data_IF_203770802159
#
_entry.id   IF_203770802159
#
_cell.length_a   1.000
_cell.length_b   1.000
_cell.length_c   1.000
_cell.angle_alpha   90.00
_cell.angle_beta   90.00
_cell.angle_gamma   90.00
#
_symmetry.space_group_name_H-M   'P 1'
#
loop_
_entity.id
_entity.type
_entity.pdbx_description
1 polymer ?
#
# COMPACT_ATOMS: atom_id res chain seq x y z
N UNK A 1 10.61 16.75 14.29
CA UNK A 1 11.95 17.51 13.23
C UNK A 1 10.70 17.61 12.15
N UNK A 2 11.00 18.56 11.68
CA UNK A 2 9.75 18.93 10.60
C UNK A 2 10.73 18.70 9.27
N UNK A 3 10.44 18.05 7.95
CA UNK A 3 10.95 18.20 7.14
C UNK A 3 10.30 18.81 6.34
N UNK A 4 11.81 19.47 5.52
CA UNK A 4 11.07 20.43 4.53
C UNK A 4 10.97 20.11 3.23
N UNK A 5 9.27 19.96 2.53
CA UNK A 5 8.71 19.48 1.56
C UNK A 5 8.77 20.36 0.15
N UNK A 6 9.48 20.03 -1.05
CA UNK A 6 9.09 20.84 -2.08
C UNK A 6 9.24 19.74 -2.98
N UNK A 7 8.44 20.19 -4.58
CA UNK A 7 8.27 19.84 -5.87
C UNK A 7 9.81 19.57 -6.12
N UNK A 8 9.96 18.26 -6.74
CA UNK A 8 10.76 17.64 -7.74
C UNK A 8 11.13 17.82 -8.82
N UNK A 9 12.41 17.95 -9.84
CA UNK A 9 12.88 19.04 -10.99
C UNK A 9 13.99 17.70 -11.56
N UNK A 10 13.46 18.42 -12.70
CA UNK A 10 14.76 17.40 -13.65
C UNK A 10 16.03 17.45 -13.24
N UNK A 11 16.49 18.70 -12.20
CA UNK A 11 17.66 18.75 -11.57
C UNK A 11 17.98 17.52 -11.00
N UNK A 12 16.61 17.10 -9.95
CA UNK A 12 16.24 16.52 -8.79
C UNK A 12 16.63 14.79 -9.10
N UNK A 13 16.89 14.13 -10.71
CA UNK A 13 16.78 13.28 -11.17
C UNK A 13 17.49 12.14 -10.41
N UNK A 14 18.46 12.52 -10.19
CA UNK A 14 19.37 11.50 -9.37
C UNK A 14 19.40 10.78 -8.36
N UNK A 15 18.73 11.82 -7.65
CA UNK A 15 18.36 11.79 -6.41
C UNK A 15 17.05 11.25 -6.35
N UNK A 16 16.05 11.87 -7.03
CA UNK A 16 14.78 10.53 -6.89
C UNK A 16 15.28 9.32 -7.07
N UNK A 17 15.58 8.99 -8.69
CA UNK A 17 16.06 7.93 -8.82
C UNK A 17 16.91 6.71 -7.77
N UNK A 18 17.80 7.07 -6.76
CA UNK A 18 17.95 6.74 -5.71
C UNK A 18 16.98 6.34 -4.53
N UNK A 19 16.31 7.20 -4.26
CA UNK A 19 15.14 6.90 -3.82
C UNK A 19 14.17 5.94 -3.84
N UNK A 20 13.32 5.91 -5.19
CA UNK A 20 12.67 5.50 -5.78
C UNK A 20 13.59 3.45 -5.84
N UNK A 21 14.80 3.58 -6.08
CA UNK A 21 15.62 2.24 -6.46
C UNK A 21 15.20 1.94 -4.56
N UNK A 22 15.62 2.40 -3.60
CA UNK A 22 15.95 2.32 -2.66
C UNK A 22 14.12 1.22 -1.80
N UNK A 23 13.46 2.68 -2.81
CA UNK A 23 12.03 2.03 -2.24
C UNK A 23 11.58 0.62 -3.25
N UNK A 24 11.91 0.44 -4.10
CA UNK A 24 12.00 -0.72 -5.15
C UNK A 24 12.85 -2.10 -4.29
N UNK A 25 13.78 -1.40 -4.04
CA UNK A 25 14.62 -2.47 -3.59
C UNK A 25 13.80 -3.53 -2.24
N UNK A 26 13.73 -2.71 -0.88
CA UNK A 26 12.80 -2.99 0.23
C UNK A 26 11.50 -3.58 -0.22
N UNK A 27 10.38 -2.73 -1.24
CA UNK A 27 9.78 -3.73 -1.63
C UNK A 27 9.63 -5.19 -1.87
N UNK A 28 10.46 -4.81 -3.26
CA UNK A 28 10.78 -6.78 -3.92
C UNK A 28 11.25 -7.38 -2.84
N UNK A 29 12.41 -7.24 -2.21
CA UNK A 29 12.91 -8.08 -0.93
C UNK A 29 11.82 -8.48 -0.32
N UNK A 30 10.69 -7.81 0.36
CA UNK A 30 9.86 -8.49 1.06
C UNK A 30 8.90 -9.48 -0.09
N UNK A 31 8.75 -9.32 -1.02
CA UNK A 31 8.00 -9.98 -2.17
C UNK A 31 8.88 -11.11 -2.19
N UNK A 32 9.86 -11.51 -2.20
CA UNK A 32 11.09 -12.54 -2.73
C UNK A 32 11.22 -12.31 -4.37
N UNK A 33 11.29 -11.16 -4.40
CA UNK A 33 11.40 -10.73 -6.03
C UNK A 33 12.74 -9.91 -6.38
N UNK A 34 13.52 -10.07 -7.28
CA UNK A 34 14.50 -9.46 -7.62
C UNK A 34 13.95 -7.91 -8.00
N UNK A 35 15.08 -7.02 -7.34
CA UNK A 35 14.79 -5.33 -7.68
C UNK A 35 15.12 -4.95 -8.88
N UNK A 36 14.45 -4.29 -9.93
CA UNK A 36 15.08 -3.39 -11.12
C UNK A 36 16.49 -3.01 -10.80
N UNK A 37 17.07 -2.73 -11.93
CA UNK A 37 18.23 -1.83 -11.81
C UNK A 37 18.21 -0.23 -11.34
N UNK A 38 18.82 0.53 -10.71
CA UNK A 38 19.12 1.50 -10.61
C UNK A 38 18.80 2.65 -12.21
N UNK A 39 19.22 2.14 -13.37
CA UNK A 39 19.34 2.55 -14.80
C UNK A 39 17.91 2.26 -14.98
N UNK A 40 17.06 1.16 -14.94
CA UNK A 40 15.61 1.18 -15.61
C UNK A 40 14.89 2.13 -14.29
N UNK A 41 15.10 1.89 -12.91
CA UNK A 41 14.39 2.83 -12.13
C UNK A 41 14.97 4.50 -12.14
N UNK A 42 15.85 4.78 -12.66
CA UNK A 42 16.48 6.06 -13.60
C UNK A 42 15.55 6.15 -14.32
N UNK A 43 15.27 5.45 -15.45
CA UNK A 43 14.48 5.94 -17.09
C UNK A 43 13.42 5.64 -16.77
N UNK A 44 12.47 5.55 -15.88
CA UNK A 44 11.39 5.28 -15.01
C UNK A 44 10.99 6.15 -14.50
N UNK A 45 11.52 7.03 -13.32
CA UNK A 45 11.67 8.26 -12.83
C UNK A 45 11.81 9.83 -14.00
N UNK A 46 12.30 9.82 -15.01
CA UNK A 46 12.61 10.32 -15.80
C UNK A 46 11.39 10.83 -16.31
N UNK A 47 11.31 9.57 -16.76
CA UNK A 47 9.47 9.50 -17.67
C UNK A 47 8.52 10.35 -16.97
N UNK A 48 8.52 10.11 -15.66
CA UNK A 48 7.87 10.73 -14.20
C UNK A 48 7.91 11.99 -14.36
N UNK A 49 9.05 12.63 -14.23
CA UNK A 49 9.37 14.10 -13.78
C UNK A 49 9.11 15.21 -15.09
N UNK A 50 9.18 14.33 -16.60
CA UNK A 50 8.88 14.78 -17.98
C UNK A 50 7.51 15.40 -17.98
N UNK A 51 6.52 14.14 -17.30
CA UNK A 51 4.71 13.92 -17.76
C UNK A 51 4.55 15.11 -16.96
N UNK A 52 3.36 16.04 -17.17
CA UNK A 52 2.78 16.90 -16.36
C UNK A 52 1.62 16.23 -15.67
N UNK A 53 0.97 14.72 -15.86
CA UNK A 53 0.50 14.52 -15.15
C UNK A 53 0.52 14.04 -14.27
N UNK A 54 2.04 13.81 -13.66
CA UNK A 54 2.99 13.56 -12.60
C UNK A 54 3.38 14.62 -11.85
N UNK A 55 3.60 14.59 -10.39
CA UNK A 55 4.06 15.33 -9.21
C UNK A 55 4.75 14.57 -8.65
N UNK A 56 5.82 14.73 -8.37
CA UNK A 56 6.61 13.89 -7.18
C UNK A 56 7.53 15.26 -6.12
N UNK A 57 6.68 14.75 -4.86
CA UNK A 57 7.48 15.38 -3.39
C UNK A 57 8.29 15.11 -3.02
N UNK A 58 9.86 15.86 -3.00
CA UNK A 58 10.94 15.04 -2.17
C UNK A 58 10.93 15.60 -0.41
N UNK A 59 10.87 14.69 0.06
CA UNK A 59 11.24 15.34 1.44
C UNK A 59 12.50 15.38 2.20
N UNK A 60 13.17 16.49 2.82
CA UNK A 60 14.26 16.78 2.80
C UNK A 60 14.85 17.11 4.47
N UNK A 61 15.30 16.63 5.19
CA UNK A 61 16.01 16.71 6.42
C UNK A 61 17.47 17.23 6.39
N UNK A 62 17.46 17.97 7.31
CA UNK A 62 19.01 18.88 7.36
C UNK A 62 19.54 19.15 5.61
N UNK A 63 18.92 19.43 4.63
CA UNK A 63 19.41 19.17 3.14
C UNK A 63 19.54 17.41 2.48
N UNK A 64 19.74 16.96 3.27
CA UNK A 64 19.05 15.08 2.53
C UNK A 64 17.97 14.96 2.17
N UNK A 65 18.23 14.76 1.23
CA UNK A 65 16.76 13.84 0.69
C UNK A 65 16.30 12.39 1.48
N UNK A 66 15.32 12.57 1.95
CA UNK A 66 15.05 11.45 3.13
C UNK A 66 13.80 10.25 2.67
N UNK A 67 12.79 11.11 1.84
CA UNK A 67 11.55 10.36 1.44
C UNK A 67 10.82 11.44 0.25
N UNK A 68 9.98 10.49 -0.13
CA UNK A 68 9.08 11.12 -1.47
C UNK A 68 7.56 10.66 -1.53
N UNK A 69 6.89 11.18 -1.74
CA UNK A 69 5.69 10.90 -2.46
C UNK A 69 5.08 10.78 -3.94
N UNK A 70 4.76 10.46 -4.49
CA UNK A 70 4.36 10.40 -6.46
C UNK A 70 2.68 10.44 -6.33
N UNK A 71 2.17 11.69 -6.59
CA UNK A 71 0.86 11.76 -7.64
C UNK A 71 0.84 12.04 -9.03
N UNK A 72 0.27 11.27 -9.30
CA UNK A 72 -0.39 10.27 -10.99
C UNK A 72 -1.86 11.20 -11.18
N UNK A 73 -2.12 11.68 -12.86
CA UNK A 73 -3.24 11.93 -12.87
C UNK A 73 -3.74 10.93 -13.89
N UNK A 74 -5.13 10.24 -13.93
CA UNK A 74 -5.37 9.84 -14.58
C UNK A 74 -7.30 9.95 -14.64
N UNK A 75 -7.53 10.60 -15.90
CA UNK A 75 -8.74 10.94 -16.74
C UNK A 75 -9.36 11.57 -15.41
N UNK A 76 -8.39 12.68 -14.78
CA UNK A 76 -9.05 13.72 -13.86
C UNK A 76 -9.41 12.88 -12.60
N UNK A 77 -8.53 12.26 -12.15
CA UNK A 77 -8.42 11.33 -10.55
C UNK A 77 -7.15 11.28 -10.87
N UNK A 78 -6.85 11.52 -9.39
CA UNK A 78 -5.60 11.46 -8.87
C UNK A 78 -4.94 10.10 -7.62
N UNK A 79 -4.11 9.43 -8.12
CA UNK A 79 -3.45 8.42 -6.99
C UNK A 79 -2.12 9.22 -6.74
N UNK A 80 -2.49 8.99 -4.88
CA UNK A 80 -0.94 8.88 -4.61
C UNK A 80 -0.29 7.42 -4.74
N UNK A 81 0.99 7.17 -5.82
CA UNK A 81 1.08 5.61 -6.39
C UNK A 81 2.22 5.36 -5.02
N UNK A 82 3.78 6.22 -5.59
CA UNK A 82 4.67 5.42 -4.24
C UNK A 82 4.94 6.51 -3.52
N UNK A 83 4.89 5.87 -1.95
CA UNK A 83 5.27 7.13 -0.92
C UNK A 83 6.60 6.07 -0.04
N UNK A 84 7.21 6.30 0.08
CA UNK A 84 8.99 6.82 0.75
C UNK A 84 9.45 7.07 1.26
N UNK A 85 9.72 6.53 2.96
CA UNK A 85 10.49 7.20 3.58
C UNK A 85 11.75 6.38 4.08
N UNK A 86 12.90 6.82 4.17
CA UNK A 86 14.09 6.17 4.59
C UNK A 86 14.49 5.43 5.81
N UNK A 87 14.41 4.06 6.04
CA UNK A 87 13.98 3.47 7.36
C UNK A 87 14.23 4.40 8.58
N UNK A 88 15.56 4.88 8.75
CA UNK A 88 16.16 5.98 9.47
C UNK A 88 15.29 7.21 10.17
N UNK A 89 14.50 7.58 9.06
CA UNK A 89 13.67 8.90 9.39
C UNK A 89 11.98 8.60 9.33
N UNK A 90 11.66 7.24 9.55
CA UNK A 90 10.29 6.59 9.64
C UNK A 90 10.18 7.04 11.57
N UNK A 91 8.57 7.06 11.25
CA UNK A 91 8.01 7.27 12.83
C UNK A 91 8.64 8.52 13.00
N UNK A 92 8.71 9.74 12.46
CA UNK A 92 9.53 11.57 12.69
C UNK A 92 7.89 12.05 11.95
N UNK A 93 7.06 11.46 11.73
CA UNK A 93 5.68 12.25 10.98
C UNK A 93 6.01 12.67 9.27
N UNK A 94 7.03 12.45 8.95
CA UNK A 94 7.52 13.13 7.38
C UNK A 94 7.02 11.70 6.53
N UNK A 95 6.46 10.70 6.78
CA UNK A 95 5.07 10.14 5.54
C UNK A 95 3.96 10.75 5.61
N UNK A 96 4.15 11.15 7.22
CA UNK A 96 2.38 11.90 6.87
C UNK A 96 2.71 13.40 6.29
N UNK A 97 3.46 13.96 6.78
CA UNK A 97 3.54 15.32 5.58
C UNK A 97 3.75 15.28 4.56
N UNK A 98 4.13 14.12 3.52
CA UNK A 98 4.45 13.81 2.29
C UNK A 98 2.83 13.84 1.78
N UNK A 99 2.34 12.71 2.44
CA UNK A 99 1.08 12.52 2.58
C UNK A 99 -0.19 13.62 1.67
N UNK A 100 0.49 14.85 3.21
CA UNK A 100 -0.59 15.65 3.21
C UNK A 100 -0.38 17.13 2.42
N UNK A 101 0.53 16.74 1.74
CA UNK A 101 1.35 17.53 0.52
C UNK A 101 0.72 17.33 -0.46
N UNK A 102 0.33 15.56 -0.92
CA UNK A 102 -0.70 15.27 -2.04
C UNK A 102 -1.78 15.40 -1.92
N UNK A 103 -1.95 15.40 -0.68
CA UNK A 103 -3.49 15.31 -0.37
C UNK A 103 -4.34 17.38 -0.78
N UNK A 104 -3.30 18.18 -0.19
CA UNK A 104 -3.02 19.74 -0.22
C UNK A 104 -3.04 19.72 -1.94
N UNK A 105 -2.20 19.59 -2.84
CA UNK A 105 -1.87 19.29 -4.29
C UNK A 105 -3.07 18.59 -4.97
N UNK A 106 -3.74 17.49 -4.97
CA UNK A 106 -4.91 17.14 -5.49
C UNK A 106 -6.47 18.30 -5.12
N UNK A 107 -6.21 19.14 -4.07
CA UNK A 107 -7.08 20.14 -3.46
C UNK A 107 -6.77 21.60 -4.69
N UNK A 108 -5.59 21.35 -4.43
CA UNK A 108 -5.44 22.74 -5.59
C UNK A 108 -5.75 22.47 -7.04
N UNK A 109 -6.06 21.22 -7.39
CA UNK A 109 -6.42 20.72 -8.99
C UNK A 109 -7.98 20.71 -9.21
N UNK A 110 -8.59 20.59 -7.67
CA UNK A 110 -10.30 20.88 -7.83
C UNK A 110 -10.90 19.92 -7.84
N UNK A 111 -10.02 18.69 -6.99
CA UNK A 111 -10.77 17.56 -6.68
C UNK A 111 -10.53 17.77 -5.06
N UNK A 112 -11.99 16.38 -4.84
CA UNK A 112 -11.80 16.06 -3.37
C UNK A 112 -11.33 14.92 -3.42
N UNK A 113 -11.24 13.90 -3.90
CA UNK A 113 -10.87 12.47 -3.97
C UNK A 113 -9.26 12.27 -4.27
N UNK A 114 -8.36 11.52 -3.42
CA UNK A 114 -7.02 11.22 -3.67
C UNK A 114 -7.20 9.49 -3.41
N UNK A 115 -6.52 8.99 -4.16
CA UNK A 115 -6.73 7.14 -4.09
C UNK A 115 -5.26 6.85 -3.88
N UNK A 116 -5.24 5.62 -3.39
CA UNK A 116 -3.91 5.14 -3.11
C UNK A 116 -4.23 3.59 -3.38
N UNK A 117 -2.92 2.89 -4.45
CA UNK A 117 -3.46 1.39 -4.05
C UNK A 117 -2.24 0.78 -3.22
N UNK A 118 -2.97 -0.50 -2.89
CA UNK A 118 -1.86 -1.05 -1.76
C UNK A 118 -2.33 -2.62 -1.89
N UNK A 119 -1.41 -3.09 -1.88
CA UNK A 119 -1.13 -4.72 -1.28
C UNK A 119 -2.04 -5.57 -0.76
N UNK A 120 -2.94 -6.04 -0.53
CA UNK A 120 -3.55 -6.36 0.89
C UNK A 120 -2.56 -7.10 1.65
N UNK A 121 -1.24 -7.90 1.17
CA UNK A 121 -0.30 -8.10 2.15
C UNK A 121 0.49 -6.95 2.73
N UNK A 122 0.66 -6.03 2.38
CA UNK A 122 1.33 -4.66 2.59
C UNK A 122 0.63 -4.01 4.21
N UNK A 123 0.85 -4.67 4.98
CA UNK A 123 -0.14 -4.03 6.19
C UNK A 123 0.59 -2.88 6.72
N UNK A 124 1.54 -3.10 6.76
CA UNK A 124 2.42 -1.76 7.22
C UNK A 124 1.27 -0.64 6.61
N UNK A 125 1.60 -0.38 4.96
CA UNK A 125 1.00 0.16 4.18
C UNK A 125 -0.22 0.86 4.27
N UNK A 126 -1.14 -0.32 4.91
CA UNK A 126 -2.59 -0.05 4.99
C UNK A 126 -3.17 0.87 6.32
N UNK A 127 -1.87 -0.13 7.21
CA UNK A 127 -2.15 0.71 9.00
C UNK A 127 -1.72 2.28 8.64
N UNK A 128 -0.68 2.75 8.00
CA UNK A 128 -0.61 3.87 8.29
C UNK A 128 -1.57 4.64 7.00
N UNK A 129 -1.99 3.81 6.16
CA UNK A 129 -3.36 5.09 5.08
C UNK A 129 -4.40 5.03 6.10
N UNK A 130 -5.25 4.22 6.80
CA UNK A 130 -6.04 4.19 8.04
C UNK A 130 -6.54 5.17 8.68
N UNK A 131 -4.51 5.48 9.04
CA UNK A 131 -4.38 6.60 10.25
C UNK A 131 -4.40 7.65 9.36
N UNK A 132 -4.28 7.71 8.54
CA UNK A 132 -4.52 9.15 7.54
C UNK A 132 -6.01 10.03 7.26
N UNK A 133 -7.02 8.25 7.41
CA UNK A 133 -8.28 8.80 6.83
C UNK A 133 -8.80 8.14 5.32
N UNK A 134 -8.16 7.34 4.97
CA UNK A 134 -8.19 6.38 3.57
C UNK A 134 -9.09 5.14 4.24
N UNK A 135 -10.05 5.62 4.55
CA UNK A 135 -11.25 4.44 4.67
C UNK A 135 -12.12 4.26 3.85
N UNK A 136 -12.27 4.67 2.80
CA UNK A 136 -12.96 4.71 1.70
C UNK A 136 -12.78 3.53 0.92
N UNK A 137 -13.37 2.15 0.68
CA UNK A 137 -12.80 1.39 -0.26
C UNK A 137 -12.97 1.32 -1.94
N UNK A 138 -12.19 1.27 -2.59
CA UNK A 138 -12.52 2.03 -3.88
C UNK A 138 -13.03 0.91 -5.23
N UNK A 139 -11.78 -0.27 -5.28
CA UNK A 139 -12.06 -1.15 -6.30
C UNK A 139 -11.11 -2.46 -5.90
N UNK A 140 -12.01 -3.68 -6.35
CA UNK A 140 -11.32 -4.69 -5.89
C UNK A 140 -10.87 -5.34 -7.25
N UNK A 141 -9.27 -5.41 -7.20
CA UNK A 141 -8.69 -6.22 -8.89
C UNK A 141 -8.93 -7.97 -8.45
N UNK A 142 -9.36 -8.45 -9.51
CA UNK A 142 -9.12 -9.94 -9.38
C UNK A 142 -8.70 -10.22 -10.75
N UNK A 143 -7.58 -11.08 -10.23
CA UNK A 143 -7.44 -11.69 -11.36
C UNK A 143 -7.35 -13.77 -11.48
N UNK A 144 -7.63 -13.98 -12.85
CA UNK A 144 -7.55 -15.66 -13.03
C UNK A 144 -6.34 -15.79 -13.13
N UNK A 145 -5.78 -16.88 -12.45
CA UNK A 145 -4.95 -17.83 -13.55
C UNK A 145 -5.22 -18.47 -14.11
N UNK A 146 -4.58 -18.64 -15.27
CA UNK A 146 -4.94 -19.05 -16.58
C UNK A 146 -3.96 -20.87 -16.46
N UNK A 147 -3.21 -20.94 -15.11
CA UNK A 147 -2.36 -22.31 -15.16
C UNK A 147 -2.73 -22.69 -13.54
N UNK A 148 -2.48 -23.58 -13.35
CA UNK A 148 -2.39 -24.26 -12.10
C UNK A 148 -1.06 -23.65 -10.89
N UNK A 149 -2.06 -22.75 -9.81
CA UNK A 149 -0.58 -22.17 -8.79
C UNK A 149 -0.34 -22.89 -7.67
N UNK A 150 0.60 -23.31 -7.20
CA UNK A 150 0.78 -23.86 -6.12
C UNK A 150 -0.14 -23.11 -5.09
N UNK A 151 -0.11 -24.30 -3.93
CA UNK A 151 -0.97 -23.62 -2.83
C UNK A 151 0.22 -23.20 -1.38
N UNK A 152 1.35 -23.40 -2.04
CA UNK A 152 2.42 -22.84 -1.19
C UNK A 152 2.92 -21.32 -1.52
N UNK A 153 2.63 -20.55 -2.74
CA UNK A 153 2.83 -19.62 -3.05
C UNK A 153 1.38 -18.70 -2.91
N UNK A 154 0.37 -18.94 -2.26
CA UNK A 154 -0.84 -18.00 -1.67
C UNK A 154 -0.95 -18.60 -1.13
N UNK A 155 -1.95 -17.62 0.00
CA UNK A 155 -2.68 -17.39 1.41
C UNK A 155 -3.84 -16.93 1.12
N UNK A 156 -4.88 -17.57 1.27
CA UNK A 156 -5.89 -17.42 1.92
C UNK A 156 -6.70 -16.33 2.78
N UNK A 157 -7.39 -15.45 1.81
CA UNK A 157 -7.99 -13.77 3.00
C UNK A 157 -9.35 -14.27 2.65
N UNK A 158 -10.37 -13.44 3.47
CA UNK A 158 -12.05 -13.65 3.18
C UNK A 158 -12.15 -12.04 2.95
N UNK A 159 -13.10 -12.27 2.04
CA UNK A 159 -13.56 -10.38 2.36
C UNK A 159 -15.75 -10.90 2.00
N UNK A 160 -16.29 -10.28 2.89
CA UNK A 160 -18.05 -10.49 2.53
C UNK A 160 -17.64 -12.13 3.03
N UNK A 161 -17.02 -12.43 3.34
CA UNK A 161 -16.86 -14.05 3.68
C UNK A 161 -16.67 -15.13 2.73
N UNK A 162 -16.49 -14.42 1.56
CA UNK A 162 -15.85 -15.42 0.20
C UNK A 162 -14.35 -15.56 0.39
N UNK A 163 -13.67 -16.61 0.22
CA UNK A 163 -12.24 -16.73 0.36
C UNK A 163 -11.54 -16.40 -1.01
N UNK A 164 -10.92 -15.72 -0.89
CA UNK A 164 -9.84 -15.02 -2.00
C UNK A 164 -8.71 -15.55 -1.70
N UNK A 165 -7.49 -15.84 -2.64
CA UNK A 165 -6.31 -16.27 -3.33
C UNK A 165 -5.68 -14.54 -3.28
N UNK A 166 -4.59 -14.74 -2.37
CA UNK A 166 -3.61 -13.73 -2.40
C UNK A 166 -2.44 -14.01 -2.54
N UNK A 167 -1.28 -13.57 -3.23
CA UNK A 167 0.33 -14.38 -3.73
C UNK A 167 0.37 -14.10 -1.70
N UNK A 168 2.01 -15.05 -1.66
CA UNK A 168 2.28 -15.06 -0.60
C UNK A 168 3.70 -14.47 -0.24
N UNK A 169 4.06 -13.23 0.62
CA UNK A 169 5.19 -12.67 0.28
C UNK A 169 6.09 -13.20 0.86
N UNK A 170 7.39 -13.24 0.67
CA UNK A 170 8.45 -14.19 1.38
C UNK A 170 8.84 -13.60 3.10
N UNK A 171 8.54 -12.10 3.56
CA UNK A 171 8.12 -11.31 4.86
C UNK A 171 6.22 -11.19 5.03
N UNK A 172 5.75 -12.13 5.40
CA UNK A 172 4.08 -11.13 6.10
C UNK A 172 4.14 -10.23 6.93
N UNK A 173 3.90 -9.54 6.96
CA UNK A 173 3.95 -8.05 7.99
C UNK A 173 2.36 -8.25 8.90
N UNK A 174 1.68 -9.19 9.55
CA UNK A 174 0.29 -9.44 9.72
C UNK A 174 1.15 -9.69 11.71
N UNK A 175 0.43 -8.72 12.21
CA UNK A 175 0.59 -9.21 14.14
C UNK A 175 0.11 -10.91 14.44
N UNK A 176 0.20 -10.91 15.52
CA UNK A 176 0.08 -12.41 15.65
C UNK A 176 -1.72 -12.90 16.27
N UNK A 177 -2.90 -11.87 16.13
CA UNK A 177 -4.01 -11.94 16.20
C UNK A 177 -4.40 -11.77 14.78
N UNK A 178 -3.89 -11.33 14.11
CA UNK A 178 -3.87 -11.27 12.21
C UNK A 178 -3.37 -12.51 11.60
N UNK A 179 -2.40 -13.22 12.42
CA UNK A 179 -1.70 -14.78 11.50
C UNK A 179 -2.67 -15.73 11.93
N UNK A 180 -3.46 -16.01 13.69
CA UNK A 180 -4.06 -16.41 13.82
C UNK A 180 -5.65 -17.05 13.23
N UNK A 181 -6.31 -15.34 13.27
CA UNK A 181 -7.53 -15.32 12.58
C UNK A 181 -7.27 -16.34 10.83
N UNK A 182 -6.11 -15.30 10.35
CA UNK A 182 -5.76 -15.87 8.74
C UNK A 182 -6.05 -17.44 8.91
N UNK A 183 -5.33 -17.74 9.89
CA UNK A 183 -5.16 -19.52 9.72
C UNK A 183 -6.64 -20.03 9.87
N UNK A 184 -7.26 -19.52 11.26
CA UNK A 184 -8.78 -20.06 10.91
C UNK A 184 -9.43 -20.09 9.91
N UNK A 185 -9.66 -18.65 9.20
CA UNK A 185 -10.31 -18.55 7.81
C UNK A 185 -9.81 -19.68 7.08
N UNK A 186 -8.40 -19.60 7.00
CA UNK A 186 -7.84 -20.94 5.81
C UNK A 186 -8.19 -22.12 6.51
N UNK A 187 -8.40 -22.53 7.38
CA UNK A 187 -8.68 -23.92 7.82
C UNK A 187 -10.41 -23.85 8.17
N UNK A 188 -11.04 -22.95 7.99
CA UNK A 188 -12.14 -23.17 7.47
C UNK A 188 -13.39 -23.69 6.35
N UNK A 189 -12.05 -23.01 4.92
CA UNK A 189 -12.61 -22.91 4.09
C UNK A 189 -11.72 -24.44 3.29
N UNK A 190 -10.60 -24.80 4.14
CA UNK A 190 -10.29 -25.90 3.73
C UNK A 190 -10.65 -27.42 3.98
N UNK A 191 -11.79 -27.30 5.13
CA UNK A 191 -12.81 -28.48 5.50
C UNK A 191 -13.85 -28.38 4.57
N UNK A 192 -13.77 -27.43 3.89
CA UNK A 192 -14.87 -27.04 2.70
C UNK A 192 -16.19 -26.66 3.16
N UNK A 193 -16.24 -25.99 4.50
CA UNK A 193 -17.22 -25.14 4.39
C UNK A 193 -17.37 -23.93 3.71
N UNK A 194 -18.40 -23.23 3.86
CA UNK A 194 -19.12 -22.61 2.77
C UNK A 194 -19.42 -20.75 3.42
N UNK A 195 -18.97 -19.99 2.79
CA UNK A 195 -19.46 -18.15 2.63
C UNK A 195 -20.79 -18.36 3.73
N UNK A 196 -21.98 -18.69 3.56
CA UNK A 196 -23.04 -18.53 4.45
C UNK A 196 -23.10 -19.16 5.70
N UNK A 197 -22.22 -20.09 5.86
CA UNK A 197 -22.18 -20.74 6.90
C UNK A 197 -20.66 -19.69 8.06
N UNK A 198 -20.44 -19.15 7.05
CA UNK A 198 -19.33 -18.38 7.97
C UNK A 198 -19.73 -17.09 8.19
N UNK A 199 -20.29 -16.50 7.67
CA UNK A 199 -21.89 -15.52 7.55
C UNK A 199 -22.64 -15.41 8.88
N UNK A 200 -23.13 -16.49 8.87
CA UNK A 200 -23.97 -17.52 9.96
C UNK A 200 -22.88 -17.23 11.02
N UNK A 201 -22.17 -17.63 11.47
CA UNK A 201 -21.30 -17.47 12.61
C UNK A 201 -21.04 -16.52 13.26
N UNK A 202 -20.00 -15.50 12.18
CA UNK A 202 -19.99 -14.14 12.60
C UNK A 202 -21.23 -13.55 13.26
N UNK A 203 -22.54 -13.42 12.54
CA UNK A 203 -23.30 -12.46 12.99
C UNK A 203 -23.61 -12.74 13.75
N UNK A 204 -23.77 -14.69 13.91
CA UNK A 204 -24.10 -14.97 15.76
C UNK A 204 -23.11 -14.49 16.88
N UNK A 205 -21.65 -14.56 16.76
CA UNK A 205 -20.92 -14.56 17.54
C UNK A 205 -20.68 -12.54 17.85
N UNK A 206 -21.02 -11.82 17.01
CA UNK A 206 -21.20 -10.34 17.11
C UNK A 206 -22.69 -9.82 17.50
N UNK A 207 -24.07 -10.53 17.42
CA UNK A 207 -25.07 -10.49 17.81
C UNK A 207 -25.10 -10.91 19.71
N UNK A 208 -24.16 -11.86 19.56
CA UNK A 208 -24.00 -12.62 21.15
C UNK A 208 -23.47 -11.57 22.02
N UNK A 209 -21.99 -11.05 21.37
CA UNK A 209 -21.02 -10.53 22.39
C UNK A 209 -21.86 -8.99 22.34
N UNK A 210 -22.31 -8.52 21.50
CA UNK A 210 -23.41 -7.16 21.81
C UNK A 210 -24.71 -7.49 22.75
N UNK A 211 -24.81 -8.32 22.93
CA UNK A 211 -26.25 -8.47 24.27
C UNK A 211 -25.37 -8.89 25.38
N UNK A 212 -24.37 -9.24 25.73
CA UNK A 212 -23.85 -9.33 26.27
C UNK A 212 -22.85 -8.28 27.50
N UNK A 213 -23.24 -6.96 26.72
CA UNK A 213 -22.47 -5.58 26.82
C UNK A 213 -23.17 -4.91 26.92
N UNK A 214 -24.73 -5.17 27.23
CA UNK A 214 -26.01 -4.41 27.74
C UNK A 214 -26.15 -4.88 29.24
#
# INVERSE_FOLDING_TARGET
MSANIRTAKMDDLEVSARLYHEFWSELRKKQGCKPESIEEVRTSVKSCLADSKNAIFLAFVNGDAVGFVRVSEREGCFWAEELYVKPTYRRMGIGKSLMKTAEQYVQEKGENYVYAMVSPQNRSALLFLERLGYDILNTIELVKSLEPISRSDVRIIEFLASPYKIWKWSKEEYDDLEKDYLQAVEEFFRQGETRDKLLQITTKAIRDYLSEAI
#
